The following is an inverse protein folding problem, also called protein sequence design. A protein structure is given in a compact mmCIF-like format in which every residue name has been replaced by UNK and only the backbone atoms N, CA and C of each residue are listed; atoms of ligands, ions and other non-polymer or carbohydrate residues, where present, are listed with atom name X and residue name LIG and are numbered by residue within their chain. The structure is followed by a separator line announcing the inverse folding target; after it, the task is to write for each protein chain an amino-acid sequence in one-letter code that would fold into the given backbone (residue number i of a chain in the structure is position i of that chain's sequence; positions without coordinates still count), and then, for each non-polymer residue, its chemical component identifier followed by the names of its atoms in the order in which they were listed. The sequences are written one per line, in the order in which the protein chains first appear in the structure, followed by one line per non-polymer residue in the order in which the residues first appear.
data_IF_132588571716
#
_entry.id   IF_132588571716
#
_cell.length_a   1.000
_cell.length_b   1.000
_cell.length_c   1.000
_cell.angle_alpha   90.00
_cell.angle_beta   90.00
_cell.angle_gamma   90.00
#
_symmetry.space_group_name_H-M   'P 1'
#
loop_
_entity.id
_entity.type
_entity.pdbx_description
1 polymer ?
#
# COMPACT_ATOMS: atom_id res chain seq x y z
N UNK A 1 -1.07 -26.71 88.77
CA UNK A 1 -2.11 -26.88 87.54
C UNK A 1 -1.20 -25.99 87.18
N UNK A 2 -0.31 -26.97 85.85
CA UNK A 2 0.56 -26.07 84.60
C UNK A 2 -0.44 -26.03 83.77
N UNK A 3 -0.42 -25.00 83.30
CA UNK A 3 -0.81 -24.42 82.02
C UNK A 3 -0.03 -24.60 80.56
N UNK A 4 0.11 -25.36 79.82
CA UNK A 4 0.89 -25.64 78.55
C UNK A 4 0.40 -24.99 77.19
N UNK A 5 1.71 -23.93 76.93
CA UNK A 5 0.97 -22.68 76.40
C UNK A 5 1.64 -23.67 74.35
N UNK A 6 0.56 -23.78 73.82
CA UNK A 6 0.94 -24.69 72.63
C UNK A 6 0.90 -23.22 71.56
N UNK A 7 2.58 -23.23 71.10
CA UNK A 7 3.15 -22.31 69.79
C UNK A 7 2.66 -23.19 68.56
N UNK A 8 1.51 -22.39 67.71
CA UNK A 8 1.33 -22.95 66.42
C UNK A 8 2.32 -21.94 65.34
N UNK A 9 3.11 -22.53 65.00
CA UNK A 9 3.62 -21.96 63.89
C UNK A 9 3.22 -21.96 62.33
N UNK A 10 2.60 -20.74 61.86
CA UNK A 10 2.43 -20.90 60.68
C UNK A 10 3.34 -20.60 59.76
N UNK A 11 4.03 -21.67 58.75
CA UNK A 11 4.75 -21.42 57.60
C UNK A 11 3.66 -21.07 56.23
N UNK A 12 4.43 -19.81 56.27
CA UNK A 12 4.07 -18.97 55.11
C UNK A 12 4.84 -19.67 53.86
N UNK A 13 4.11 -21.08 52.36
CA UNK A 13 4.78 -21.49 51.73
C UNK A 13 4.70 -19.68 50.47
N UNK A 14 5.82 -19.34 50.22
CA UNK A 14 5.96 -18.50 49.16
C UNK A 14 6.16 -19.24 48.16
N UNK A 15 4.96 -18.99 47.47
CA UNK A 15 4.55 -19.28 45.66
C UNK A 15 5.71 -18.49 44.75
N UNK A 16 6.22 -19.34 44.35
CA UNK A 16 7.10 -18.84 43.23
C UNK A 16 6.53 -17.93 42.31
N UNK A 17 6.68 -16.50 41.99
CA UNK A 17 6.15 -15.68 41.03
C UNK A 17 6.83 -16.23 39.52
N UNK A 18 6.23 -16.51 39.27
CA UNK A 18 6.51 -16.95 37.73
C UNK A 18 6.74 -15.63 36.94
N UNK A 19 7.87 -15.35 36.91
CA UNK A 19 8.17 -14.12 35.66
C UNK A 19 8.03 -14.75 33.99
N UNK A 20 6.91 -14.37 33.69
CA UNK A 20 7.02 -14.33 32.03
C UNK A 20 7.99 -13.92 31.22
N UNK A 21 8.82 -14.56 30.90
CA UNK A 21 10.12 -13.31 30.04
C UNK A 21 9.55 -13.14 29.09
N UNK A 22 8.90 -12.04 28.90
CA UNK A 22 8.32 -11.41 27.49
C UNK A 22 9.24 -11.75 26.35
N UNK A 23 9.25 -12.55 25.59
CA UNK A 23 9.47 -13.17 24.25
C UNK A 23 9.82 -11.84 23.69
N UNK A 24 11.13 -12.08 23.48
CA UNK A 24 11.32 -10.39 22.34
C UNK A 24 11.27 -10.92 21.42
N UNK A 25 9.87 -10.16 20.49
CA UNK A 25 9.19 -10.38 19.85
C UNK A 25 10.57 -9.53 18.27
N UNK A 26 10.77 -10.60 17.76
CA UNK A 26 11.39 -9.93 16.69
C UNK A 26 10.53 -8.98 16.07
N UNK A 27 10.57 -7.55 15.77
CA UNK A 27 10.06 -6.83 15.07
C UNK A 27 9.19 -7.37 13.37
N UNK A 28 8.02 -7.51 12.93
CA UNK A 28 8.01 -8.24 11.75
C UNK A 28 7.49 -7.00 11.26
N UNK A 29 8.09 -7.04 10.29
CA UNK A 29 8.53 -5.58 8.76
C UNK A 29 7.45 -5.92 7.95
N UNK A 30 6.91 -5.10 7.20
CA UNK A 30 5.61 -5.36 6.01
C UNK A 30 6.51 -4.31 4.90
N UNK A 31 7.30 -4.65 3.89
CA UNK A 31 7.33 -4.44 2.99
C UNK A 31 6.64 -3.96 1.58
N UNK A 32 5.84 -3.10 1.79
CA UNK A 32 4.83 -2.44 0.84
C UNK A 32 5.37 -1.32 -0.54
N UNK A 33 4.58 -1.70 -1.30
CA UNK A 33 5.05 -1.32 -2.70
C UNK A 33 3.87 -0.39 -3.47
N UNK A 34 3.85 0.93 -4.08
CA UNK A 34 3.04 1.23 -4.75
C UNK A 34 3.90 1.87 -6.61
N UNK A 35 2.49 1.08 -7.49
CA UNK A 35 3.68 0.91 -9.14
C UNK A 35 2.38 1.22 -9.72
N UNK A 36 2.71 2.59 -10.45
CA UNK A 36 1.61 3.00 -12.14
C UNK A 36 2.66 1.95 -12.71
N UNK A 37 1.74 1.31 -13.19
CA UNK A 37 2.08 0.37 -14.35
C UNK A 37 2.73 0.93 -15.89
N UNK A 38 1.68 2.18 -15.76
CA UNK A 38 1.33 2.29 -17.18
C UNK A 38 0.31 1.70 -17.83
N UNK A 39 -0.79 1.89 -18.63
CA UNK A 39 -1.30 0.88 -19.32
C UNK A 39 -0.83 0.43 -20.13
N UNK A 40 -1.46 -0.44 -21.00
CA UNK A 40 -0.74 -1.31 -21.99
C UNK A 40 -1.41 -0.54 -23.36
N UNK A 41 -0.72 0.49 -23.84
CA UNK A 41 -0.92 1.32 -25.36
C UNK A 41 -0.02 1.21 -26.28
N UNK A 42 0.22 1.10 -27.55
CA UNK A 42 0.84 0.89 -28.68
C UNK A 42 1.61 2.71 -28.56
N UNK A 43 0.98 3.27 -28.15
CA UNK A 43 1.52 4.68 -27.94
C UNK A 43 2.68 4.79 -27.79
N UNK A 44 3.22 4.20 -26.82
CA UNK A 44 4.95 4.50 -25.97
C UNK A 44 5.59 4.10 -26.95
N UNK A 45 5.58 3.35 -28.02
CA UNK A 45 6.34 2.96 -29.12
C UNK A 45 7.63 1.99 -28.15
N UNK A 46 8.64 1.76 -28.19
CA UNK A 46 9.42 0.83 -27.53
C UNK A 46 9.56 0.59 -25.78
N UNK A 47 8.74 1.51 -25.24
CA UNK A 47 8.00 1.36 -24.28
C UNK A 47 6.36 1.32 -23.77
N UNK A 48 5.75 0.62 -24.76
CA UNK A 48 5.18 -0.20 -24.64
C UNK A 48 5.06 -1.52 -24.06
N UNK A 49 3.76 -1.75 -23.27
CA UNK A 49 3.60 -3.15 -22.06
C UNK A 49 4.28 -4.06 -22.31
N UNK A 50 4.37 -4.83 -23.98
CA UNK A 50 4.84 -5.83 -24.61
C UNK A 50 6.50 -6.15 -24.80
N UNK A 51 6.98 -5.11 -24.50
CA UNK A 51 8.59 -4.23 -24.14
C UNK A 51 9.11 -4.46 -22.90
N UNK A 52 8.56 -4.15 -21.72
CA UNK A 52 8.82 -3.86 -20.60
C UNK A 52 7.73 -5.07 -19.62
N UNK A 53 6.94 -5.49 -20.02
CA UNK A 53 6.61 -6.74 -19.36
C UNK A 53 7.57 -7.56 -18.21
N UNK A 54 8.83 -8.05 -19.02
CA UNK A 54 9.84 -9.44 -18.73
C UNK A 54 10.44 -8.63 -17.45
N UNK A 55 10.71 -7.02 -17.77
CA UNK A 55 11.53 -6.32 -17.19
C UNK A 55 11.09 -5.94 -15.89
N UNK A 56 9.52 -5.53 -15.70
CA UNK A 56 8.45 -5.75 -14.84
C UNK A 56 8.69 -7.09 -13.89
N UNK A 57 8.14 -8.49 -14.23
CA UNK A 57 8.71 -9.51 -13.57
C UNK A 57 9.86 -9.58 -12.53
N UNK A 58 11.04 -9.22 -13.61
CA UNK A 58 12.21 -9.07 -12.89
C UNK A 58 12.48 -8.33 -11.75
N UNK A 59 11.92 -7.31 -11.80
CA UNK A 59 11.40 -6.29 -10.57
C UNK A 59 10.95 -6.50 -9.39
N UNK A 60 9.93 -7.35 -9.61
CA UNK A 60 8.76 -7.80 -9.12
C UNK A 60 9.66 -9.24 -7.82
N UNK A 61 10.37 -9.57 -8.71
CA UNK A 61 11.18 -10.94 -8.42
C UNK A 61 12.13 -10.12 -6.95
N UNK A 62 13.05 -9.04 -8.33
CA UNK A 62 14.15 -8.42 -7.16
C UNK A 62 13.17 -8.16 -5.86
N UNK A 63 11.98 -6.58 -6.34
CA UNK A 63 12.24 -6.17 -4.96
C UNK A 63 11.17 -7.04 -4.11
N UNK A 64 10.45 -8.25 -4.10
CA UNK A 64 9.27 -9.67 -3.62
C UNK A 64 8.64 -8.29 -2.37
N UNK A 65 7.71 -7.87 -2.72
CA UNK A 65 6.90 -6.67 -1.91
C UNK A 65 6.26 -7.97 -1.19
N UNK A 66 5.96 -7.46 -0.11
CA UNK A 66 4.74 -8.60 0.67
C UNK A 66 3.38 -8.39 0.19
N UNK A 67 3.32 -6.50 -0.12
CA UNK A 67 1.43 -6.34 -0.93
C UNK A 67 1.87 -4.91 -1.41
N UNK A 68 1.49 -5.02 -2.91
CA UNK A 68 1.73 -3.79 -3.44
C UNK A 68 0.78 -3.68 -4.63
N UNK A 69 0.54 -2.18 -4.51
CA UNK A 69 -0.84 -1.28 -5.46
C UNK A 69 -0.68 -1.13 -6.80
N UNK A 70 -0.98 -1.46 -7.73
CA UNK A 70 -1.31 -1.08 -9.37
C UNK A 70 -1.87 -0.06 -9.80
N UNK A 71 -1.29 1.10 -10.15
CA UNK A 71 -2.54 2.28 -10.93
C UNK A 71 -2.28 1.90 -12.68
N UNK A 72 -3.25 2.11 -13.18
CA UNK A 72 -3.27 2.41 -14.77
C UNK A 72 -3.33 0.66 -15.21
N UNK A 73 -3.20 -0.61 -14.63
CA UNK A 73 -3.50 -1.66 -14.98
C UNK A 73 -4.63 -1.86 -15.82
N UNK A 74 -4.52 -2.48 -17.34
CA UNK A 74 -5.55 -3.15 -17.72
C UNK A 74 -5.33 -4.91 -17.41
N UNK A 75 -6.56 -5.40 -18.00
CA UNK A 75 -6.95 -6.51 -17.89
C UNK A 75 -5.72 -7.41 -17.73
N UNK A 76 -5.24 -7.54 -19.27
CA UNK A 76 -4.24 -8.06 -19.57
C UNK A 76 -3.12 -7.93 -18.88
N UNK A 77 -2.76 -6.96 -18.63
CA UNK A 77 -1.98 -6.81 -17.66
C UNK A 77 -1.24 -7.55 -15.91
N UNK A 78 -3.04 -7.41 -15.78
CA UNK A 78 -3.30 -8.34 -14.20
C UNK A 78 -3.07 -9.72 -14.85
N UNK A 79 -3.46 -10.45 -15.51
CA UNK A 79 -3.32 -11.58 -16.00
C UNK A 79 -2.01 -11.75 -16.49
N UNK A 80 -1.72 -11.22 -16.78
CA UNK A 80 -0.04 -11.02 -17.18
C UNK A 80 1.05 -11.18 -15.48
N UNK A 81 1.06 -10.34 -14.87
CA UNK A 81 1.21 -10.15 -13.40
C UNK A 81 0.91 -11.79 -13.04
N UNK A 82 -0.50 -11.90 -12.60
CA UNK A 82 -0.52 -13.31 -12.18
C UNK A 82 -0.43 -14.61 -12.93
N UNK A 83 0.08 -14.98 -14.00
CA UNK A 83 0.60 -16.14 -14.52
C UNK A 83 2.43 -16.09 -14.57
N UNK A 84 3.16 -14.96 -13.97
CA UNK A 84 4.31 -14.77 -14.06
C UNK A 84 4.96 -14.34 -13.24
N UNK A 85 3.83 -13.83 -12.09
CA UNK A 85 4.67 -13.99 -10.81
C UNK A 85 3.05 -15.15 -9.88
N UNK A 86 3.62 -16.11 -9.73
CA UNK A 86 2.72 -17.33 -8.86
C UNK A 86 2.64 -16.76 -7.69
N UNK A 87 3.77 -16.36 -7.09
CA UNK A 87 3.39 -16.42 -5.10
C UNK A 87 2.47 -15.14 -5.20
N UNK A 88 2.03 -14.28 -5.64
CA UNK A 88 0.89 -13.36 -5.91
C UNK A 88 -0.34 -14.23 -6.04
N UNK A 89 -1.21 -13.17 -5.41
CA UNK A 89 -2.45 -13.04 -5.97
C UNK A 89 -3.10 -11.79 -5.59
N UNK A 90 -3.81 -11.25 -6.36
CA UNK A 90 -4.63 -9.54 -6.69
C UNK A 90 -6.16 -9.68 -6.35
N UNK A 91 -6.72 -8.46 -5.95
CA UNK A 91 -8.05 -7.96 -5.78
C UNK A 91 -8.41 -6.94 -6.60
N UNK A 92 -9.24 -5.97 -7.08
CA UNK A 92 -9.83 -5.25 -7.66
C UNK A 92 -10.56 -5.62 -9.26
N UNK A 93 -11.27 -4.36 -9.70
CA UNK A 93 -12.15 -4.39 -10.60
C UNK A 93 -11.56 -3.44 -11.60
N UNK A 94 -12.43 -3.39 -12.81
CA UNK A 94 -12.19 -2.33 -13.74
C UNK A 94 -13.03 -1.04 -13.40
N UNK A 95 -12.28 -0.01 -13.35
CA UNK A 95 -13.65 1.43 -13.02
C UNK A 95 -14.34 1.66 -13.94
N UNK A 96 -14.60 1.24 -15.20
CA UNK A 96 -15.78 1.61 -16.00
C UNK A 96 -16.67 0.93 -15.84
N UNK A 97 -16.84 -0.78 -15.45
CA UNK A 97 -17.67 -1.03 -15.34
C UNK A 97 -18.08 -2.38 -13.96
N UNK A 98 -16.99 -1.79 -12.97
CA UNK A 98 -17.16 -2.51 -12.19
C UNK A 98 -16.37 -3.98 -12.08
N UNK A 99 -15.72 -4.42 -13.10
CA UNK A 99 -15.78 -6.13 -13.24
C UNK A 99 -14.57 -6.12 -14.46
N UNK A 100 -14.27 -5.87 -15.41
CA UNK A 100 -12.78 -6.07 -16.55
C UNK A 100 -12.88 -4.92 -17.31
N UNK A 101 -13.54 -3.92 -17.20
CA UNK A 101 -13.58 -2.35 -18.41
C UNK A 101 -12.46 -1.57 -17.83
N UNK A 102 -12.07 -0.51 -18.58
CA UNK A 102 -11.01 0.32 -17.92
C UNK A 102 -9.54 -0.47 -17.11
N UNK A 103 -9.11 0.64 -16.70
CA UNK A 103 -8.20 0.22 -15.73
C UNK A 103 -8.33 -0.24 -13.94
N UNK A 104 -7.80 -0.41 -13.99
CA UNK A 104 -7.56 -1.29 -12.33
C UNK A 104 -6.58 -0.97 -11.14
N UNK A 105 -7.39 -0.47 -10.03
CA UNK A 105 -6.70 0.01 -8.80
C UNK A 105 -5.88 -1.44 -8.16
N UNK A 106 -5.69 -2.57 -8.68
CA UNK A 106 -5.64 -3.47 -8.27
C UNK A 106 -4.38 -3.70 -7.14
N UNK A 107 -5.00 -4.48 -5.79
CA UNK A 107 -3.97 -4.92 -4.74
C UNK A 107 -3.17 -6.15 -5.21
N UNK A 108 -2.24 -6.27 -4.97
CA UNK A 108 -1.35 -7.77 -5.12
C UNK A 108 -0.99 -8.48 -3.91
N UNK A 109 -0.83 -9.49 -3.04
CA UNK A 109 -0.35 -9.80 -2.14
C UNK A 109 0.66 -11.11 -2.44
N UNK A 110 1.67 -10.90 -1.75
CA UNK A 110 2.50 -12.41 -1.35
C UNK A 110 1.71 -12.95 -0.83
N UNK A 111 1.37 -14.95 -1.37
CA UNK A 111 0.49 -15.62 -0.67
C UNK A 111 1.33 -16.06 0.54
N UNK A 112 2.73 -16.14 0.32
CA UNK A 112 3.51 -16.98 1.63
C UNK A 112 3.45 -16.20 2.86
N UNK A 113 3.45 -14.52 2.46
CA UNK A 113 3.76 -14.42 3.91
C UNK A 113 2.32 -12.89 3.99
N UNK A 114 1.65 -12.91 3.08
CA UNK A 114 0.28 -12.57 3.60
C UNK A 114 -1.20 -13.46 3.43
N UNK A 115 -2.21 -13.09 4.18
CA UNK A 115 -3.37 -13.98 3.82
C UNK A 115 -4.44 -12.48 3.55
N UNK A 116 -5.47 -12.37 2.59
CA UNK A 116 -6.45 -11.42 2.29
C UNK A 116 -7.54 -12.07 3.35
N UNK A 117 -8.20 -11.25 3.67
CA UNK A 117 -9.58 -11.72 4.64
C UNK A 117 -11.12 -10.74 3.66
N UNK A 118 -10.68 -9.63 3.44
CA UNK A 118 -11.96 -8.80 2.73
C UNK A 118 -11.37 -7.82 2.52
N UNK A 119 -12.14 -7.25 0.61
CA UNK A 119 -12.05 -6.15 0.28
C UNK A 119 -12.96 -6.09 -0.09
N UNK A 120 -13.00 -4.61 -1.09
CA UNK A 120 -14.03 -3.96 -1.91
C UNK A 120 -13.15 -2.83 -2.43
N UNK A 121 -13.70 -2.36 -3.71
CA UNK A 121 -13.75 -1.34 -4.50
C UNK A 121 -14.86 0.18 -4.76
N UNK A 122 -14.53 1.15 -4.37
CA UNK A 122 -15.67 2.12 -4.45
C UNK A 122 -15.30 3.36 -5.84
N UNK A 123 -15.88 3.98 -5.81
CA UNK A 123 -15.82 5.19 -6.98
C UNK A 123 -15.58 6.61 -6.02
N UNK A 124 -14.22 7.28 -7.01
CA UNK A 124 -14.03 8.51 -6.25
C UNK A 124 -15.22 9.41 -7.00
N UNK A 125 -16.31 9.32 -6.21
CA UNK A 125 -17.58 10.32 -6.79
C UNK A 125 -18.79 10.76 -5.71
N UNK A 126 -19.21 11.42 -5.70
CA UNK A 126 -20.56 11.91 -4.98
C UNK A 126 -21.26 10.62 -4.98
N UNK A 127 -21.34 9.12 -5.98
CA UNK A 127 -22.21 7.86 -5.59
C UNK A 127 -21.17 6.76 -6.14
N UNK A 128 -20.36 6.84 -4.59
CA UNK A 128 -19.07 5.70 -4.74
C UNK A 128 -19.28 4.36 -5.24
N UNK A 129 -21.08 4.03 -4.70
CA UNK A 129 -21.14 2.38 -4.63
C UNK A 129 -21.55 2.11 -6.30
N UNK A 130 -21.17 2.57 -7.13
CA UNK A 130 -21.44 2.08 -8.15
C UNK A 130 -20.48 3.03 -9.70
N UNK A 131 -19.80 2.20 -10.75
CA UNK A 131 -19.14 3.24 -11.87
C UNK A 131 -20.05 4.13 -11.91
N UNK A 132 -19.35 5.34 -11.80
CA UNK A 132 -19.43 6.98 -11.45
C UNK A 132 -18.15 8.17 -12.14
N UNK A 133 -18.35 8.42 -11.84
CA UNK A 133 -17.16 10.03 -12.28
C UNK A 133 -17.88 10.91 -11.83
N UNK A 134 -16.55 11.48 -10.61
CA UNK A 134 -17.48 12.71 -10.01
C UNK A 134 -16.65 13.89 -9.63
N UNK A 135 -17.21 14.87 -9.78
CA UNK A 135 -16.73 15.97 -9.61
C UNK A 135 -16.59 16.62 -11.05
N UNK A 136 -15.01 16.97 -11.37
CA UNK A 136 -14.70 17.82 -12.53
C UNK A 136 -13.80 16.85 -12.96
N UNK A 137 -13.69 15.80 -12.78
CA UNK A 137 -13.05 14.36 -12.77
C UNK A 137 -12.54 14.26 -14.54
N UNK A 138 -11.99 13.91 -15.28
CA UNK A 138 -11.63 13.56 -16.72
C UNK A 138 -11.94 11.51 -17.17
N UNK A 139 -11.72 10.97 -16.01
CA UNK A 139 -12.57 9.92 -15.95
C UNK A 139 -12.78 9.16 -14.71
N UNK A 140 -13.42 7.90 -14.67
CA UNK A 140 -14.00 7.50 -13.53
C UNK A 140 -12.32 7.01 -12.38
N UNK A 141 -12.83 7.36 -11.29
CA UNK A 141 -11.48 6.80 -10.98
C UNK A 141 -12.23 6.12 -8.98
N UNK A 142 -11.49 5.14 -8.73
CA UNK A 142 -11.57 4.21 -7.77
C UNK A 142 -9.95 4.23 -6.66
N UNK A 143 -10.81 3.32 -5.42
CA UNK A 143 -10.33 3.06 -4.65
C UNK A 143 -10.41 1.46 -4.20
N UNK A 144 -9.25 0.67 -4.38
CA UNK A 144 -9.64 -0.62 -3.62
C UNK A 144 -8.76 -0.73 -2.41
N UNK A 145 -9.71 -1.34 -1.31
CA UNK A 145 -9.27 -1.55 -0.35
C UNK A 145 -9.32 -3.03 -0.28
N UNK A 146 -8.29 -3.40 1.17
CA UNK A 146 -8.44 -4.96 1.51
C UNK A 146 -8.15 -5.15 2.81
N UNK A 147 -8.51 -6.19 3.58
CA UNK A 147 -8.20 -6.11 5.29
C UNK A 147 -7.27 -7.27 5.30
N UNK A 148 -6.23 -7.36 5.26
CA UNK A 148 -5.34 -8.23 5.19
C UNK A 148 -4.93 -8.64 7.03
N UNK A 149 -3.96 -9.72 6.65
CA UNK A 149 -3.07 -10.44 7.80
C UNK A 149 -1.73 -10.85 7.54
N UNK A 150 -0.54 -10.55 8.54
CA UNK A 150 0.62 -10.99 8.60
C UNK A 150 0.74 -12.26 8.86
N UNK A 151 1.11 -13.00 8.17
CA UNK A 151 1.20 -14.76 8.38
C UNK A 151 2.10 -14.90 9.36
N UNK A 152 3.17 -14.31 9.69
CA UNK A 152 4.41 -14.61 10.52
C UNK A 152 3.72 -13.94 11.97
N UNK A 153 2.89 -12.83 12.29
CA UNK A 153 2.67 -12.34 13.57
C UNK A 153 1.37 -12.37 13.75
N UNK A 154 0.79 -12.49 13.03
CA UNK A 154 -1.50 -12.88 13.18
C UNK A 154 -1.78 -11.31 13.05
N UNK A 155 -1.00 -10.43 12.88
CA UNK A 155 -1.14 -9.18 13.08
C UNK A 155 -2.30 -8.63 11.79
N UNK A 156 -3.44 -7.90 12.15
CA UNK A 156 -4.03 -7.64 10.58
C UNK A 156 -3.68 -6.32 10.44
N UNK A 157 -4.15 -5.99 8.85
CA UNK A 157 -3.98 -4.41 8.29
C UNK A 157 -4.73 -4.40 7.63
N UNK A 158 -4.72 -2.95 7.29
CA UNK A 158 -5.31 -2.35 5.98
C UNK A 158 -4.62 -1.95 4.98
N UNK A 159 -4.58 -2.06 3.80
CA UNK A 159 -4.00 -1.65 2.44
C UNK A 159 -5.14 -1.21 1.55
N UNK A 160 -4.76 0.24 1.22
CA UNK A 160 -5.65 0.85 0.15
C UNK A 160 -4.73 1.33 -1.18
N UNK A 161 -5.59 1.45 -2.12
CA UNK A 161 -4.41 1.74 -3.44
C UNK A 161 -5.27 2.33 -4.14
N UNK A 162 -5.25 3.21 -4.80
CA UNK A 162 -5.96 4.71 -5.28
C UNK A 162 -5.38 4.86 -6.57
N UNK A 163 -5.71 5.76 -7.89
CA UNK A 163 -5.42 6.54 -8.40
C UNK A 163 -6.11 7.80 -8.75
N UNK A 164 -5.57 9.29 -8.22
CA UNK A 164 -6.58 10.49 -8.62
C UNK A 164 -6.50 10.81 -9.61
N UNK A 165 -7.52 11.99 -10.19
CA UNK A 165 -7.38 12.71 -11.44
C UNK A 165 -6.66 13.23 -11.87
N UNK A 166 -6.08 13.00 -13.23
CA UNK A 166 -5.05 14.01 -13.71
C UNK A 166 -5.34 15.24 -14.21
N UNK A 167 -6.62 15.73 -14.16
CA UNK A 167 -6.77 17.52 -14.56
C UNK A 167 -7.99 17.65 -13.89
N UNK A 168 -8.87 16.98 -13.02
CA UNK A 168 -9.61 17.55 -12.22
C UNK A 168 -9.63 17.75 -10.70
N UNK A 169 -9.30 19.29 -10.57
CA UNK A 169 -8.45 20.09 -9.30
C UNK A 169 -9.58 19.33 -8.18
N UNK A 170 -11.02 19.63 -8.24
CA UNK A 170 -11.88 19.10 -6.94
C UNK A 170 -11.89 17.80 -7.50
N UNK A 171 -11.78 17.08 -8.09
CA UNK A 171 -12.06 15.37 -8.21
C UNK A 171 -10.75 15.30 -7.48
N UNK A 172 -9.40 15.54 -7.84
CA UNK A 172 -8.29 14.94 -6.46
C UNK A 172 -8.59 15.35 -5.23
N UNK A 173 -9.04 16.74 -5.10
CA UNK A 173 -9.28 17.01 -3.39
C UNK A 173 -10.20 16.02 -3.08
N UNK A 174 -11.44 16.58 -3.53
CA UNK A 174 -12.46 15.87 -3.01
C UNK A 174 -12.77 14.06 -2.94
N UNK A 175 -12.06 13.29 -3.98
CA UNK A 175 -11.60 12.04 -3.98
C UNK A 175 -10.76 11.81 -2.83
N UNK A 176 -9.44 12.22 -2.94
CA UNK A 176 -8.62 11.84 -1.82
C UNK A 176 -9.19 12.27 -0.13
N UNK A 177 -10.42 13.33 0.49
CA UNK A 177 -11.20 13.49 0.96
C UNK A 177 -11.66 12.06 1.59
N UNK A 178 -12.59 12.00 -0.11
CA UNK A 178 -13.97 10.76 0.13
C UNK A 178 -12.87 9.18 0.83
N UNK A 179 -11.93 9.43 -0.03
CA UNK A 179 -10.64 7.86 0.16
C UNK A 179 -10.52 8.17 2.28
N UNK A 180 -10.36 9.34 2.54
CA UNK A 180 -10.02 9.56 4.38
C UNK A 180 -11.07 9.68 4.84
N UNK A 181 -12.00 9.99 4.76
CA UNK A 181 -13.44 10.00 5.17
C UNK A 181 -14.28 8.00 5.21
N UNK A 182 -13.90 7.35 4.51
CA UNK A 182 -13.73 6.18 4.16
C UNK A 182 -12.99 4.82 5.11
N UNK A 183 -11.96 5.23 4.63
CA UNK A 183 -10.65 4.84 5.50
C UNK A 183 -11.37 4.43 7.13
N UNK A 184 -12.31 5.75 7.82
CA UNK A 184 -12.02 5.52 9.00
C UNK A 184 -13.35 4.45 9.24
N UNK A 185 -15.03 4.57 8.25
CA UNK A 185 -15.31 3.70 8.38
C UNK A 185 -15.42 2.23 8.13
N UNK A 186 -14.35 1.84 7.16
CA UNK A 186 -13.87 0.39 6.85
C UNK A 186 -12.63 -0.04 7.79
N UNK A 187 -12.50 0.90 8.44
CA UNK A 187 -11.22 0.56 9.91
C UNK A 187 -12.16 0.67 11.06
N UNK A 188 -13.23 0.11 11.54
CA UNK A 188 -13.69 0.21 13.04
C UNK A 188 -12.88 0.22 14.16
N UNK A 189 -12.15 -1.27 13.67
CA UNK A 189 -11.31 -1.48 14.40
C UNK A 189 -9.94 -0.76 14.79
N UNK A 190 -9.58 -0.03 14.29
CA UNK A 190 -8.36 0.47 14.36
C UNK A 190 -7.24 -0.09 14.05
N UNK A 191 -7.58 -1.32 13.25
CA UNK A 191 -6.05 -1.96 12.92
C UNK A 191 -4.80 -0.72 12.14
N UNK A 192 -4.12 -0.96 11.56
CA UNK A 192 -3.15 -0.81 11.19
C UNK A 192 -2.88 -0.56 9.20
N UNK A 193 -2.61 0.46 9.20
CA UNK A 193 -3.21 0.90 7.34
C UNK A 193 -2.38 1.41 7.24
N UNK A 194 -2.02 1.08 5.75
CA UNK A 194 -1.70 1.67 4.17
C UNK A 194 -2.05 2.28 3.18
N UNK A 195 -1.90 3.45 2.65
CA UNK A 195 -2.57 4.39 1.63
C UNK A 195 -1.46 4.61 0.37
N UNK A 196 -1.78 3.66 -0.85
CA UNK A 196 -0.62 3.55 -1.79
C UNK A 196 -1.58 4.36 -3.33
N UNK A 197 -0.81 5.26 -4.20
CA UNK A 197 -1.41 5.57 -5.21
C UNK A 197 -0.50 6.56 -5.67
N UNK A 198 -0.84 7.23 -7.10
CA UNK A 198 -0.46 7.73 -8.07
C UNK A 198 -1.53 8.72 -7.61
N UNK A 199 -1.31 10.31 -7.09
CA UNK A 199 -2.01 11.19 -6.34
C UNK A 199 -2.15 12.46 -7.40
N UNK A 200 -1.20 11.94 -8.48
CA UNK A 200 -1.52 13.62 -9.26
C UNK A 200 -1.41 14.54 -8.70
N UNK A 201 -0.58 14.92 -7.90
CA UNK A 201 -0.97 16.25 -7.09
C UNK A 201 1.01 16.20 -6.53
N UNK A 202 1.68 17.19 -6.33
CA UNK A 202 2.86 17.42 -5.68
C UNK A 202 2.99 17.36 -4.18
N UNK A 203 3.91 17.56 -3.55
CA UNK A 203 3.70 17.09 -2.17
C UNK A 203 3.43 18.67 -1.27
N UNK A 204 3.30 19.39 -1.60
CA UNK A 204 2.96 21.05 -1.73
C UNK A 204 1.33 21.25 -1.83
N UNK A 205 0.87 20.45 -2.10
CA UNK A 205 -0.68 20.47 -2.41
C UNK A 205 -1.68 20.66 -1.21
N UNK A 206 -2.32 21.49 -1.26
CA UNK A 206 -3.40 21.60 -0.09
C UNK A 206 -3.90 20.70 0.41
N UNK A 207 -4.09 19.76 -0.52
CA UNK A 207 -5.28 18.82 -0.59
C UNK A 207 -4.58 17.65 0.69
N UNK A 208 -3.20 17.48 0.69
CA UNK A 208 -3.05 16.84 1.53
C UNK A 208 -3.13 16.96 3.26
N UNK A 209 -3.64 18.10 3.79
CA UNK A 209 -3.74 19.03 5.35
C UNK A 209 -4.50 17.66 6.00
N UNK A 210 -5.52 17.37 5.06
CA UNK A 210 -6.66 16.22 6.13
C UNK A 210 -6.25 14.72 6.17
N UNK A 211 -5.06 14.16 4.79
CA UNK A 211 -4.48 12.87 5.13
C UNK A 211 -2.84 13.22 5.98
N UNK A 212 -2.18 14.56 6.03
CA UNK A 212 -1.43 14.14 6.76
C UNK A 212 -1.86 14.40 8.62
N UNK A 213 -2.65 14.85 8.70
CA UNK A 213 -3.25 14.88 9.85
C UNK A 213 -3.70 13.57 10.77
N UNK A 214 -3.87 12.50 9.30
CA UNK A 214 -4.44 11.06 9.93
C UNK A 214 -3.44 10.16 9.60
N UNK A 215 -2.50 10.38 8.49
CA UNK A 215 -1.59 9.73 7.92
C UNK A 215 0.07 10.11 7.80
N UNK A 216 1.34 9.07 7.98
CA UNK A 216 2.23 9.54 7.60
C UNK A 216 2.67 9.64 6.70
N UNK A 217 3.62 10.15 5.95
CA UNK A 217 4.09 9.62 4.40
C UNK A 217 5.37 9.13 4.97
N UNK A 218 5.36 8.05 3.93
CA UNK A 218 6.45 7.48 4.21
C UNK A 218 8.03 7.78 4.20
N UNK A 219 7.73 8.50 2.47
CA UNK A 219 8.93 9.37 1.80
C UNK A 219 9.07 10.51 3.32
N UNK A 220 8.47 11.08 3.98
CA UNK A 220 8.82 12.41 4.70
C UNK A 220 9.41 11.89 6.10
N UNK A 221 9.07 10.65 6.79
CA UNK A 221 9.48 10.34 8.43
C UNK A 221 9.87 9.00 8.12
N UNK A 222 10.59 8.06 6.58
CA UNK A 222 11.70 7.43 7.06
C UNK A 222 12.95 7.60 7.27
N UNK A 223 13.89 7.15 8.08
CA UNK A 223 15.14 7.53 8.63
C UNK A 223 16.45 7.55 6.74
N UNK A 224 16.02 6.29 6.52
CA UNK A 224 15.96 6.10 5.39
C UNK A 224 15.23 6.45 4.42
N UNK A 225 15.67 7.55 3.41
CA UNK A 225 14.85 7.84 2.25
C UNK A 225 15.92 8.17 1.04
N UNK A 226 15.17 8.83 0.05
CA UNK A 226 15.61 9.36 -1.00
C UNK A 226 14.46 10.23 -1.48
N UNK A 227 15.52 11.07 -2.43
CA UNK A 227 14.82 12.90 -3.25
C UNK A 227 14.45 12.18 -4.24
N UNK A 228 14.61 11.27 -5.08
CA UNK A 228 14.22 11.08 -6.44
C UNK A 228 12.48 11.28 -7.02
N UNK A 229 12.45 12.04 -8.10
CA UNK A 229 11.01 12.10 -8.31
C UNK A 229 10.54 10.45 -8.91
N UNK A 230 9.43 10.16 -8.87
CA UNK A 230 8.59 9.13 -9.07
C UNK A 230 8.42 9.38 -10.52
N UNK A 231 8.00 10.12 -11.36
CA UNK A 231 7.52 10.23 -12.30
C UNK A 231 8.69 10.87 -13.18
N UNK A 232 9.20 9.79 -14.01
CA UNK A 232 10.28 9.99 -15.52
C UNK A 232 10.05 9.81 -16.18
N UNK A 233 8.32 10.37 -16.62
CA UNK A 233 7.78 10.33 -18.41
C UNK A 233 8.44 9.64 -19.75
N UNK A 234 9.33 8.33 -19.44
CA UNK A 234 10.52 7.87 -19.95
C UNK A 234 11.59 8.79 -20.26
N UNK A 235 12.20 9.48 -19.48
CA UNK A 235 13.21 10.05 -19.38
C UNK A 235 13.93 10.05 -18.26
N UNK A 236 15.46 10.29 -18.36
CA UNK A 236 16.91 9.92 -17.21
C UNK A 236 16.87 11.56 -16.82
N UNK A 237 16.19 12.16 -17.68
CA UNK A 237 16.82 13.81 -16.78
C UNK A 237 15.89 13.76 -15.82
N UNK A 238 16.91 14.58 -14.66
CA UNK A 238 16.32 14.93 -13.65
C UNK A 238 14.88 15.76 -13.20
N UNK A 239 13.69 15.25 -12.65
CA UNK A 239 12.59 16.17 -12.42
C UNK A 239 12.24 16.18 -11.32
N UNK A 240 11.36 17.08 -10.79
CA UNK A 240 10.90 17.51 -9.43
C UNK A 240 9.14 16.67 -9.13
N UNK A 241 9.23 16.02 -10.02
CA UNK A 241 7.78 15.46 -9.81
C UNK A 241 7.42 14.11 -9.47
N UNK A 242 7.21 14.53 -7.95
CA UNK A 242 6.89 13.67 -7.10
C UNK A 242 5.19 13.30 -6.94
N UNK A 243 4.31 12.13 -7.52
CA UNK A 243 3.22 12.35 -7.58
C UNK A 243 2.61 10.87 -7.27
N UNK A 244 3.41 9.87 -6.62
CA UNK A 244 3.15 8.39 -6.32
C UNK A 244 3.83 8.87 -4.81
N UNK A 245 2.74 8.03 -3.95
CA UNK A 245 3.04 8.22 -1.99
C UNK A 245 2.41 6.47 -1.98
N UNK A 246 3.06 6.74 -0.68
CA UNK A 246 3.15 5.79 0.41
C UNK A 246 3.00 6.16 1.52
N UNK A 247 1.55 6.19 2.31
CA UNK A 247 1.28 6.58 3.49
C UNK A 247 0.97 5.24 4.57
N UNK A 248 0.60 5.61 5.53
CA UNK A 248 0.57 5.06 7.13
C UNK A 248 0.21 5.23 8.45
N UNK A 249 -0.76 4.40 9.05
CA UNK A 249 -0.66 4.73 10.12
C UNK A 249 -1.03 3.59 11.44
N UNK A 250 -1.13 3.82 12.53
CA UNK A 250 -1.28 2.49 12.84
C UNK A 250 0.26 1.74 13.23
N UNK A 251 1.14 1.65 12.06
CA UNK A 251 2.04 0.97 12.73
C UNK A 251 3.90 1.52 12.77
N UNK A 252 4.60 0.94 13.68
CA UNK A 252 5.54 1.65 14.98
C UNK A 252 6.61 2.50 14.31
N UNK A 253 6.75 1.80 13.01
CA UNK A 253 7.77 3.16 12.69
C UNK A 253 7.66 2.58 10.68
N UNK A 254 8.49 3.49 9.94
CA UNK A 254 9.17 3.21 8.84
C UNK A 254 10.45 3.24 8.27
N UNK A 255 11.15 2.01 8.36
CA UNK A 255 12.65 2.23 8.49
C UNK A 255 12.97 3.05 6.90
N UNK A 256 12.25 2.61 5.86
CA UNK A 256 12.96 2.72 4.71
C UNK A 256 11.95 3.09 3.68
N UNK A 257 12.36 4.71 2.92
CA UNK A 257 11.45 4.78 1.52
C UNK A 257 12.17 4.50 0.92
N UNK A 258 11.85 3.67 -0.57
CA UNK A 258 13.10 3.76 -1.67
C UNK A 258 12.10 3.90 -3.50
N UNK A 259 12.67 4.59 -4.04
CA UNK A 259 12.22 4.74 -5.00
C UNK A 259 13.80 3.57 -6.22
N UNK A 260 12.46 2.73 -7.05
CA UNK A 260 13.18 1.74 -7.39
C UNK A 260 13.44 2.01 -9.03
N UNK A 261 14.81 3.05 -8.87
CA UNK A 261 15.13 3.37 -10.06
C UNK A 261 16.32 2.13 -10.80
N UNK A 262 16.91 1.15 -10.11
CA UNK A 262 17.48 0.05 -10.90
C UNK A 262 16.81 -0.33 -12.06
N UNK A 263 17.74 -0.50 -13.38
CA UNK A 263 17.63 -1.49 -14.49
C UNK A 263 17.29 -2.64 -14.39
N UNK A 264 16.13 -2.91 -15.02
CA UNK A 264 15.79 -4.87 -15.36
C UNK A 264 15.92 -5.19 -16.77
N UNK A 265 16.56 -6.01 -17.09
CA UNK A 265 16.89 -6.65 -18.32
C UNK A 265 17.23 -5.18 -19.52
N UNK A 266 18.34 -4.35 -19.16
CA UNK A 266 18.44 -3.47 -19.89
C UNK A 266 17.72 -2.36 -19.84
N UNK A 267 17.08 -2.72 -19.40
CA UNK A 267 15.40 -1.68 -19.86
C UNK A 267 16.09 -0.49 -18.54
N UNK A 268 15.83 0.70 -18.97
CA UNK A 268 16.07 2.21 -17.77
C UNK A 268 14.70 2.26 -17.46
N UNK A 269 13.91 1.88 -17.71
CA UNK A 269 12.66 1.92 -16.95
C UNK A 269 11.50 0.74 -17.30
N UNK A 270 10.72 0.54 -15.97
CA UNK A 270 9.63 -0.43 -16.10
C UNK A 270 8.32 -0.18 -16.26
N UNK A 271 8.13 1.14 -16.06
CA UNK A 271 6.99 2.20 -16.61
C UNK A 271 7.42 3.93 -16.72
N UNK A 272 7.02 4.44 -17.31
CA UNK A 272 6.78 6.20 -16.88
C UNK A 272 6.80 6.50 -15.53
N UNK A 273 6.52 5.64 -15.03
CA UNK A 273 6.54 5.95 -13.59
C UNK A 273 7.74 5.02 -12.80
N UNK A 274 8.75 5.39 -11.74
CA UNK A 274 9.52 4.74 -11.04
C UNK A 274 8.47 3.95 -9.44
N UNK A 275 8.39 2.53 -9.46
CA UNK A 275 7.92 2.41 -8.40
C UNK A 275 8.60 2.69 -7.05
N UNK A 276 7.79 2.91 -6.06
CA UNK A 276 8.22 3.11 -4.73
C UNK A 276 7.78 1.84 -3.45
N UNK A 277 8.98 2.44 -2.70
CA UNK A 277 8.52 0.74 -1.39
C UNK A 277 8.75 1.57 -0.20
N UNK A 278 8.27 1.26 0.64
CA UNK A 278 8.42 1.33 2.24
C UNK A 278 8.54 0.30 3.44
N UNK A 279 9.56 0.31 3.96
CA UNK A 279 9.56 -0.76 4.93
C UNK A 279 8.90 -0.23 6.06
N UNK A 280 7.76 -1.22 6.32
CA UNK A 280 7.17 -0.83 7.47
C UNK A 280 6.97 -1.90 9.33
N UNK A 281 6.99 -0.95 10.42
CA UNK A 281 7.13 -2.06 11.30
C UNK A 281 5.65 -2.37 11.79
N UNK A 282 5.39 -3.61 12.69
CA UNK A 282 4.27 -3.52 13.48
C UNK A 282 4.35 -3.00 15.12
#
# INVERSE_FOLDING_TARGET
MKKILAFVLIMAASLPQAISAKKNEVPSELKVMSYNIRLATGKDGTNSWEFRCPATIEMLKDQKPDVFGVQEALINQILFMKEYCEDYDNVGVGRDDGKKKGEFMSIFWNKKTVKMIKWGTFWLSETPEKPSMGWDAHCKRTATWALMKDKKTGKKFYFVNTHLDHRGKEARKNGLKLIVDRIESINPEGYPMVLTGDFNMKPDNPAFVGLDARMKSARKVAPKTDNHNTFNAWSVKPSDKVIDYIYFSGFSSCLEYQTVTKKYLDRPFVSDHYPIIARLIF
#
